data_IF_321592322098
#
_entry.id   IF_321592322098
#
_cell.length_a   1.000
_cell.length_b   1.000
_cell.length_c   1.000
_cell.angle_alpha   90.00
_cell.angle_beta   90.00
_cell.angle_gamma   90.00
#
_symmetry.space_group_name_H-M   'P 1'
#
loop_
_entity.id
_entity.type
_entity.pdbx_description
1 polymer ?
#
# COMPACT_ATOMS: atom_id res chain seq x y z
N UNK A 1 6.65 8.20 -9.34
CA UNK A 1 6.87 9.53 -9.55
C UNK A 1 6.78 10.55 -8.37
N UNK A 2 5.41 10.94 -7.95
CA UNK A 2 5.34 11.79 -6.70
C UNK A 2 5.39 11.29 -5.48
N UNK A 3 5.24 9.68 -5.32
CA UNK A 3 5.91 9.56 -4.03
C UNK A 3 7.77 9.35 -3.28
N UNK A 4 8.38 9.47 -4.78
CA UNK A 4 9.40 8.96 -4.42
C UNK A 4 10.20 10.63 -3.86
N UNK A 5 9.41 12.02 -5.06
CA UNK A 5 9.69 13.27 -4.62
C UNK A 5 9.17 13.48 -3.30
N UNK A 6 8.00 13.08 -2.59
CA UNK A 6 7.87 13.47 -1.63
C UNK A 6 8.70 12.21 -0.74
N UNK A 7 9.26 11.34 -0.64
CA UNK A 7 10.22 10.74 0.16
C UNK A 7 11.19 11.71 0.03
N UNK A 8 11.89 12.08 -0.67
CA UNK A 8 13.17 12.82 -1.48
C UNK A 8 13.05 13.99 -0.41
N UNK A 9 11.92 14.68 -0.11
CA UNK A 9 11.52 15.85 0.71
C UNK A 9 11.71 15.56 2.51
N UNK A 10 11.21 14.57 2.35
CA UNK A 10 10.91 14.09 3.69
C UNK A 10 12.28 13.55 4.49
N UNK A 11 12.74 13.07 3.58
CA UNK A 11 13.36 11.64 4.46
C UNK A 11 15.22 11.95 3.41
N UNK A 12 14.86 12.91 2.89
CA UNK A 12 16.23 13.74 2.15
C UNK A 12 16.81 12.69 1.02
N UNK A 13 16.21 11.42 0.92
CA UNK A 13 16.78 10.57 -0.16
C UNK A 13 15.87 9.79 -0.60
N UNK A 14 15.42 9.13 -2.08
CA UNK A 14 14.75 8.70 -2.96
C UNK A 14 14.70 6.78 -2.19
N UNK A 15 13.92 6.41 -2.08
CA UNK A 15 13.74 5.01 -1.32
C UNK A 15 12.95 4.18 -2.87
N UNK A 16 13.23 2.77 -3.09
CA UNK A 16 12.91 2.10 -3.64
C UNK A 16 11.84 1.51 -3.47
N UNK A 17 11.23 1.10 -2.73
CA UNK A 17 9.93 0.86 -1.77
C UNK A 17 8.87 1.92 -2.03
N UNK A 18 9.67 3.19 -1.70
CA UNK A 18 8.98 4.34 -2.09
C UNK A 18 8.12 3.98 -3.44
N UNK A 19 9.18 4.13 -4.37
CA UNK A 19 9.19 3.88 -6.02
C UNK A 19 8.20 2.90 -5.86
N UNK A 20 8.36 1.71 -5.69
CA UNK A 20 7.30 0.65 -5.51
C UNK A 20 5.68 0.94 -5.41
N UNK A 21 5.79 1.82 -4.11
CA UNK A 21 4.41 1.96 -3.31
C UNK A 21 3.56 2.78 -3.92
N UNK A 22 4.58 3.83 -4.95
CA UNK A 22 4.00 4.89 -5.44
C UNK A 22 3.31 4.53 -7.00
N UNK A 23 4.18 3.24 -7.33
CA UNK A 23 3.67 2.21 -8.43
C UNK A 23 2.24 1.77 -8.08
N UNK A 24 2.15 1.07 -7.45
CA UNK A 24 1.15 0.46 -6.52
C UNK A 24 -0.07 1.31 -6.37
N UNK A 25 0.20 2.55 -5.64
CA UNK A 25 -1.03 3.59 -5.27
C UNK A 25 -1.75 3.99 -6.54
N UNK A 26 -0.48 4.59 -7.99
CA UNK A 26 -1.00 5.01 -8.97
C UNK A 26 -1.92 3.99 -9.74
N UNK A 27 -1.39 2.44 -9.69
CA UNK A 27 -2.29 1.19 -10.27
C UNK A 27 -3.83 1.41 -9.90
N UNK A 28 -3.69 0.91 -8.69
CA UNK A 28 -4.76 1.06 -7.45
C UNK A 28 -5.98 1.59 -7.96
N UNK A 29 -5.21 3.30 -7.85
CA UNK A 29 -6.38 4.70 -7.80
C UNK A 29 -6.96 4.39 -9.21
N UNK A 30 -6.24 4.31 -10.46
CA UNK A 30 -6.65 4.15 -11.85
C UNK A 30 -7.10 2.73 -11.89
N UNK A 31 -7.55 1.62 -11.12
CA UNK A 31 -8.01 0.94 -11.49
C UNK A 31 -9.73 0.93 -12.15
N UNK A 32 -10.63 1.46 -10.61
CA UNK A 32 -11.91 2.47 -11.34
C UNK A 32 -12.66 2.67 -12.59
N UNK A 33 -10.85 3.87 -12.74
CA UNK A 33 -11.04 4.64 -13.64
C UNK A 33 -10.16 4.47 -15.39
N UNK A 34 -10.05 3.25 -15.11
CA UNK A 34 -9.29 3.08 -16.47
C UNK A 34 -9.58 2.88 -17.50
N UNK A 35 -11.24 2.82 -18.00
CA UNK A 35 -12.03 2.66 -19.04
C UNK A 35 -12.77 4.22 -19.52
N UNK A 36 -12.69 4.54 -18.19
CA UNK A 36 -13.98 5.87 -18.77
C UNK A 36 -13.64 7.59 -18.18
N UNK A 37 -12.01 7.48 -18.12
CA UNK A 37 -11.52 9.22 -17.93
C UNK A 37 -10.47 9.19 -19.22
N UNK A 38 -10.32 10.53 -19.39
CA UNK A 38 -9.08 11.05 -20.38
C UNK A 38 -7.74 10.58 -19.76
N UNK A 39 -6.72 10.78 -20.90
CA UNK A 39 -5.52 10.52 -20.14
C UNK A 39 -4.64 11.82 -19.38
N UNK A 40 -5.38 12.69 -19.34
CA UNK A 40 -5.11 14.36 -18.99
C UNK A 40 -5.32 14.01 -17.11
N UNK A 41 -6.52 13.15 -16.91
CA UNK A 41 -7.04 13.32 -15.45
C UNK A 41 -6.54 12.14 -15.41
N UNK A 42 -5.77 11.10 -15.79
CA UNK A 42 -5.48 10.01 -15.51
C UNK A 42 -3.75 9.93 -14.77
N UNK A 43 -3.34 11.25 -15.38
CA UNK A 43 -1.78 11.54 -14.76
C UNK A 43 -2.45 12.46 -13.53
N UNK A 44 -3.75 13.47 -13.59
CA UNK A 44 -3.92 13.80 -12.11
C UNK A 44 -4.16 12.40 -11.24
N UNK A 45 -5.08 11.77 -11.52
CA UNK A 45 -5.05 10.70 -10.64
C UNK A 45 -4.02 9.87 -9.83
N UNK A 46 -3.12 9.89 -10.59
CA UNK A 46 -1.61 9.40 -10.62
C UNK A 46 -1.10 10.63 -9.64
N UNK A 47 -0.86 11.21 -10.03
CA UNK A 47 -0.25 12.17 -8.73
C UNK A 47 -0.83 12.94 -7.33
N UNK A 48 -2.66 12.58 -7.43
CA UNK A 48 -2.96 12.28 -6.05
C UNK A 48 -2.99 11.50 -5.51
N UNK A 49 -3.12 10.44 -6.13
CA UNK A 49 -2.58 8.83 -5.74
C UNK A 49 -1.10 8.93 -5.10
N UNK A 50 -0.23 9.53 -5.74
CA UNK A 50 1.00 9.56 -5.12
C UNK A 50 1.23 10.09 -3.54
N UNK A 51 0.44 10.76 -3.73
CA UNK A 51 0.17 12.04 -2.23
C UNK A 51 -0.32 11.80 -0.97
N UNK A 52 -1.39 11.35 -1.59
CA UNK A 52 -2.68 11.00 -0.64
C UNK A 52 -2.45 9.97 0.24
N UNK A 53 -2.01 8.79 -0.38
CA UNK A 53 -1.55 7.69 0.32
C UNK A 53 -0.50 7.45 1.43
N UNK A 54 0.86 8.53 0.53
CA UNK A 54 1.96 8.54 1.14
C UNK A 54 1.34 9.54 2.27
N UNK A 55 0.97 10.57 2.25
CA UNK A 55 0.26 11.68 3.79
C UNK A 55 -0.23 10.61 4.63
N UNK A 56 -1.23 9.74 3.96
CA UNK A 56 -2.07 9.21 5.43
C UNK A 56 -0.95 7.80 5.93
N UNK A 57 -0.13 7.45 5.30
CA UNK A 57 0.80 6.45 5.87
C UNK A 57 1.77 7.48 6.79
N UNK A 58 2.53 8.21 6.12
CA UNK A 58 4.04 8.51 6.62
C UNK A 58 3.28 9.69 8.03
N UNK A 59 2.38 10.17 7.53
CA UNK A 59 1.76 11.26 8.67
C UNK A 59 0.87 11.21 9.80
N UNK A 60 -0.50 10.75 8.90
CA UNK A 60 -1.62 10.34 9.47
C UNK A 60 -1.78 9.26 10.26
N UNK A 61 -0.94 8.13 10.01
CA UNK A 61 -0.77 6.62 11.10
C UNK A 61 -0.39 7.18 12.34
N UNK A 62 0.44 7.97 12.25
CA UNK A 62 1.65 8.43 13.86
C UNK A 62 0.65 9.38 14.69
N UNK A 63 -0.43 10.50 14.01
CA UNK A 63 -1.18 11.13 14.57
C UNK A 63 -2.52 10.91 14.95
N UNK A 64 -3.19 9.87 14.60
CA UNK A 64 -4.21 8.76 14.83
C UNK A 64 -4.28 8.19 16.24
N UNK A 65 -4.85 7.66 16.97
CA UNK A 65 -4.81 6.76 17.92
C UNK A 65 -4.95 5.55 17.42
N UNK A 66 -6.30 5.61 16.55
CA UNK A 66 -6.83 4.67 15.96
C UNK A 66 -5.82 3.82 14.80
N UNK A 67 -5.41 4.56 14.07
CA UNK A 67 -4.78 4.03 13.07
C UNK A 67 -2.83 3.39 13.95
N UNK A 68 -2.49 4.13 14.89
CA UNK A 68 -1.72 3.66 15.20
C UNK A 68 -1.79 1.72 15.43
N UNK A 69 -3.22 1.57 16.27
CA UNK A 69 -3.61 0.27 16.77
C UNK A 69 -3.73 -0.45 15.46
N UNK A 70 -3.36 -0.22 14.23
CA UNK A 70 -3.38 -0.90 13.42
C UNK A 70 -2.12 -1.24 12.80
N UNK A 71 -1.81 -2.70 13.08
CA UNK A 71 -0.68 -3.55 12.61
C UNK A 71 -0.43 -4.11 11.69
N UNK A 72 -0.32 -3.32 10.50
CA UNK A 72 -0.18 -2.95 9.35
C UNK A 72 1.21 -3.62 8.46
N UNK A 73 1.25 -4.76 8.37
CA UNK A 73 2.92 -4.79 8.10
C UNK A 73 3.25 -4.37 6.55
N UNK A 74 2.31 -4.50 5.54
CA UNK A 74 2.47 -4.70 4.46
C UNK A 74 1.90 -3.15 4.25
N UNK A 75 1.41 -2.29 4.89
CA UNK A 75 1.05 -0.92 4.50
C UNK A 75 -0.30 -0.91 3.02
N UNK A 76 -1.20 -1.87 3.36
CA UNK A 76 -2.32 -2.48 2.78
C UNK A 76 -3.40 -1.62 2.82
N UNK A 77 -3.72 -1.11 3.91
CA UNK A 77 -4.48 -0.26 4.06
C UNK A 77 -4.50 1.03 3.61
N UNK A 78 -3.33 1.61 3.40
CA UNK A 78 -3.35 2.85 2.73
C UNK A 78 -2.90 2.93 1.34
N UNK A 79 -2.08 1.53 0.74
CA UNK A 79 -1.69 1.46 -0.46
C UNK A 79 -2.95 0.78 -1.02
N UNK A 80 -3.52 0.38 -0.62
CA UNK A 80 -5.43 -0.39 -1.53
C UNK A 80 -6.36 0.32 -0.81
N UNK A 81 -6.95 0.42 0.04
CA UNK A 81 -7.93 1.19 0.57
C UNK A 81 -8.26 2.14 0.81
N UNK A 82 -6.88 2.99 1.25
CA UNK A 82 -6.93 4.92 1.14
C UNK A 82 -7.28 5.53 -0.43
N UNK A 83 -6.20 4.37 -1.07
CA UNK A 83 -5.89 4.55 -2.74
C UNK A 83 -7.24 4.13 -3.69
N UNK A 84 -7.20 3.40 -3.16
CA UNK A 84 -8.74 2.93 -3.81
C UNK A 84 -10.37 3.37 -3.90
N UNK A 85 -10.60 3.68 -2.55
CA UNK A 85 -11.59 4.83 -2.45
C UNK A 85 -11.72 6.22 -3.01
N UNK A 86 -9.88 6.72 -3.01
CA UNK A 86 -9.87 7.99 -3.95
C UNK A 86 -10.07 7.75 -5.22
N UNK A 87 -9.57 6.65 -5.98
CA UNK A 87 -9.93 6.38 -7.47
C UNK A 87 -11.17 6.11 -7.65
N UNK A 88 -12.37 5.63 -6.62
CA UNK A 88 -14.05 5.19 -7.00
C UNK A 88 -14.17 7.21 -7.16
N UNK A 89 -14.11 7.60 -6.16
CA UNK A 89 -14.29 9.42 -5.80
C UNK A 89 -13.51 9.99 -7.15
N UNK A 90 -12.71 9.63 -7.73
CA UNK A 90 -11.67 10.64 -8.83
C UNK A 90 -12.79 10.12 -9.67
N UNK A 91 -13.04 8.77 -10.52
CA UNK A 91 -13.65 8.05 -11.14
C UNK A 91 -15.47 8.64 -10.97
N UNK A 92 -15.86 8.99 -10.12
CA UNK A 92 -17.17 10.20 -10.27
C UNK A 92 -16.82 11.47 -10.23
N UNK A 93 -15.70 11.84 -10.22
CA UNK A 93 -15.47 13.08 -10.73
C UNK A 93 -15.61 13.33 -12.12
N UNK A 94 -14.55 12.29 -12.83
CA UNK A 94 -13.82 12.52 -14.12
C UNK A 94 -14.22 11.78 -14.85
N UNK A 95 -15.34 10.74 -14.88
CA UNK A 95 -15.78 10.12 -15.75
C UNK A 95 -16.76 10.64 -17.05
N UNK A 96 -16.55 9.73 -17.75
CA UNK A 96 -16.61 10.87 -19.55
C UNK A 96 -17.82 9.85 -20.13
N UNK A 97 -18.77 10.43 -20.42
CA UNK A 97 -19.68 9.73 -21.21
C UNK A 97 -20.15 9.00 -22.45
N UNK A 98 -19.25 9.86 -23.15
CA UNK A 98 -18.65 8.56 -24.31
C UNK A 98 -17.65 7.55 -24.03
N UNK A 99 -16.67 7.94 -23.09
CA UNK A 99 -15.51 6.39 -22.72
C UNK A 99 -16.58 5.84 -22.05
N UNK A 100 -17.52 5.86 -21.19
CA UNK A 100 -18.21 5.24 -20.81
C UNK A 100 -19.44 4.00 -21.33
N UNK A 101 -19.45 4.62 -22.44
CA UNK A 101 -20.27 3.69 -23.65
C UNK A 101 -19.60 3.10 -24.45
N UNK A 102 -18.01 3.47 -24.64
CA UNK A 102 -17.07 2.85 -25.70
C UNK A 102 -16.95 1.39 -24.21
N UNK A 103 -16.59 1.79 -23.20
CA UNK A 103 -16.27 0.84 -22.55
C UNK A 103 -17.23 -0.08 -21.69
N UNK A 104 -18.27 -0.11 -21.37
CA UNK A 104 -19.15 -0.58 -20.70
C UNK A 104 -20.78 -0.87 -21.60
N UNK A 105 -20.37 -0.75 -22.92
CA UNK A 105 -21.34 -1.03 -24.11
C UNK A 105 -22.69 -0.49 -23.45
N UNK A 106 -23.26 0.27 -22.75
CA UNK A 106 -24.50 0.47 -22.54
C UNK A 106 -25.40 1.78 -23.71
N UNK A 107 -26.58 1.58 -23.70
CA UNK A 107 -27.52 2.48 -24.87
C UNK A 107 -27.55 3.82 -24.06
N UNK A 108 -27.96 3.89 -22.30
CA UNK A 108 -28.33 4.73 -22.21
C UNK A 108 -27.07 5.82 -21.47
N UNK A 109 -25.81 5.99 -22.36
CA UNK A 109 -24.39 6.59 -21.65
C UNK A 109 -24.84 7.86 -20.82
N UNK A 110 -25.83 8.74 -21.60
CA UNK A 110 -25.47 9.79 -21.02
C UNK A 110 -25.68 10.12 -19.63
N UNK A 111 -26.08 9.41 -18.65
CA UNK A 111 -26.34 9.71 -17.36
C UNK A 111 -25.11 9.24 -16.66
N UNK A 112 -24.11 8.54 -17.27
CA UNK A 112 -22.74 8.17 -16.28
C UNK A 112 -21.63 9.62 -16.84
N UNK A 113 -22.41 10.32 -16.19
CA UNK A 113 -21.25 11.37 -16.46
C UNK A 113 -20.25 12.52 -15.07
N UNK A 114 -19.26 12.17 -15.21
CA UNK A 114 -18.66 12.80 -13.66
C UNK A 114 -19.15 13.51 -13.01
N UNK A 115 -19.18 14.02 -12.03
CA UNK A 115 -19.49 15.72 -11.48
C UNK A 115 -18.66 16.80 -12.10
N UNK A 116 -17.69 16.81 -12.64
CA UNK A 116 -17.00 18.16 -13.34
C UNK A 116 -17.31 18.41 -14.62
N UNK A 117 -17.47 17.15 -15.42
CA UNK A 117 -18.29 17.20 -16.63
C UNK A 117 -19.52 17.74 -16.33
N UNK A 118 -20.44 17.12 -15.53
CA UNK A 118 -21.74 17.19 -15.14
C UNK A 118 -22.07 18.98 -14.78
N UNK A 119 -21.01 19.89 -13.97
CA UNK A 119 -21.14 21.03 -13.58
C UNK A 119 -21.02 21.67 -15.55
N UNK A 120 -20.38 21.28 -16.10
CA UNK A 120 -19.92 21.88 -17.30
C UNK A 120 -20.75 22.10 -18.55
N UNK A 121 -21.64 21.30 -18.02
CA UNK A 121 -22.75 20.78 -19.21
C UNK A 121 -23.53 20.87 -19.19
N UNK A 122 -24.55 21.43 -17.67
CA UNK A 122 -25.85 21.91 -17.19
C UNK A 122 -26.14 20.75 -16.57
N UNK A 123 -25.38 19.49 -16.73
CA UNK A 123 -26.29 18.25 -16.38
C UNK A 123 -25.58 17.79 -14.35
N UNK A 124 -25.77 18.88 -13.78
CA UNK A 124 -25.06 18.68 -12.62
C UNK A 124 -25.59 17.72 -11.71
N UNK A 125 -27.21 17.62 -11.64
CA UNK A 125 -27.39 16.29 -10.89
C UNK A 125 -27.71 14.57 -11.66
N UNK A 126 -27.15 14.66 -12.83
CA UNK A 126 -26.40 13.56 -13.20
C UNK A 126 -24.63 13.02 -12.57
N UNK A 127 -24.27 14.07 -12.21
CA UNK A 127 -22.60 14.24 -11.94
C UNK A 127 -22.43 13.77 -10.65
N UNK A 128 -23.86 14.57 -9.74
CA UNK A 128 -23.79 14.53 -8.20
C UNK A 128 -24.92 12.97 -7.73
N UNK A 129 -25.42 12.34 -8.82
CA UNK A 129 -25.76 11.08 -8.59
C UNK A 129 -24.51 9.85 -9.13
N UNK A 130 -23.93 10.20 -9.83
CA UNK A 130 -22.55 9.13 -10.18
C UNK A 130 -21.73 9.25 -8.73
N UNK A 131 -21.48 10.84 -8.37
CA UNK A 131 -20.63 11.15 -7.19
C UNK A 131 -21.17 10.00 -6.10
N UNK A 132 -22.60 10.00 -5.68
CA UNK A 132 -23.49 9.25 -4.98
C UNK A 132 -23.04 7.69 -4.87
N UNK A 133 -23.49 7.37 -6.06
CA UNK A 133 -23.32 5.77 -6.39
C UNK A 133 -21.94 5.56 -6.11
N UNK A 134 -20.94 5.95 -6.29
CA UNK A 134 -19.45 5.92 -5.98
C UNK A 134 -19.12 5.38 -4.72
N UNK A 135 -19.81 6.85 -4.09
CA UNK A 135 -19.29 6.51 -2.92
C UNK A 135 -20.23 5.60 -1.45
N UNK A 136 -21.38 5.29 -2.61
CA UNK A 136 -22.25 4.43 -1.91
C UNK A 136 -21.57 3.16 -2.24
N UNK A 137 -20.74 2.78 -3.18
CA UNK A 137 -20.06 1.37 -3.42
C UNK A 137 -18.64 1.69 -2.87
N UNK A 138 -17.93 2.59 -2.60
CA UNK A 138 -17.18 2.23 -1.66
C UNK A 138 -17.54 2.15 -0.39
N UNK A 139 -18.49 2.70 0.39
CA UNK A 139 -19.36 1.99 1.89
C UNK A 139 -19.49 0.90 1.77
N UNK A 140 -20.13 0.46 0.87
CA UNK A 140 -21.21 -1.16 0.91
C UNK A 140 -19.52 -1.96 0.84
N UNK A 141 -18.52 -1.81 0.14
CA UNK A 141 -17.28 -2.84 0.08
C UNK A 141 -16.63 -2.59 1.49
N UNK A 142 -16.72 -1.31 2.06
CA UNK A 142 -15.92 -1.20 3.54
C UNK A 142 -16.77 -2.05 4.37
N UNK A 143 -17.62 -1.65 4.32
CA UNK A 143 -18.69 -2.63 5.36
C UNK A 143 -19.03 -4.17 4.93
N UNK A 144 -18.87 -4.55 3.76
CA UNK A 144 -18.87 -5.59 3.49
C UNK A 144 -17.79 -6.17 3.47
N UNK A 145 -16.89 -5.86 3.14
CA UNK A 145 -14.95 -6.77 3.91
C UNK A 145 -14.71 -6.26 5.36
N UNK A 146 -15.01 -5.71 6.06
CA UNK A 146 -14.85 -5.46 7.89
C UNK A 146 -15.76 -6.66 8.27
N UNK A 147 -17.12 -7.22 7.62
CA UNK A 147 -18.19 -7.85 8.06
C UNK A 147 -17.95 -9.41 8.01
N UNK A 148 -17.42 -9.48 6.60
CA UNK A 148 -17.35 -10.70 6.38
C UNK A 148 -15.39 -10.91 6.57
N UNK A 149 -14.68 -10.64 6.23
CA UNK A 149 -13.31 -11.12 6.94
C UNK A 149 -13.62 -11.58 8.16
N UNK A 150 -14.04 -10.27 9.33
CA UNK A 150 -13.99 -10.38 10.48
C UNK A 150 -15.01 -11.63 11.03
N UNK A 151 -15.65 -11.77 10.29
CA UNK A 151 -16.98 -13.52 10.25
C UNK A 151 -15.91 -14.50 10.03
N UNK A 152 -14.71 -14.91 9.17
CA UNK A 152 -14.16 -15.82 8.52
C UNK A 152 -12.95 -15.57 9.71
N UNK A 153 -12.14 -14.73 9.95
CA UNK A 153 -11.40 -14.85 10.70
C UNK A 153 -11.74 -15.55 12.54
N UNK A 154 -13.00 -14.52 12.99
CA UNK A 154 -13.74 -14.81 14.21
C UNK A 154 -14.32 -17.07 14.37
N UNK A 155 -14.34 -16.93 12.68
CA UNK A 155 -14.60 -18.87 12.88
C UNK A 155 -13.33 -19.76 12.42
N UNK A 156 -12.65 -19.22 11.93
CA UNK A 156 -11.59 -20.00 11.70
C UNK A 156 -10.89 -19.87 13.30
N UNK A 157 -11.15 -18.98 13.77
CA UNK A 157 -10.17 -18.58 15.20
C UNK A 157 -10.96 -19.65 16.15
N UNK A 158 -12.08 -19.98 15.92
CA UNK A 158 -12.31 -21.46 16.66
C UNK A 158 -11.78 -22.31 16.94
N UNK A 159 -10.97 -22.80 15.69
CA UNK A 159 -10.55 -23.79 15.02
C UNK A 159 -8.90 -23.46 15.47
N UNK A 160 -8.28 -22.66 15.20
CA UNK A 160 -6.66 -22.55 14.52
C UNK A 160 -6.72 -21.07 15.41
N UNK A 161 -5.42 -20.55 16.15
CA UNK A 161 -5.09 -19.89 16.80
C UNK A 161 -4.69 -18.52 15.46
N UNK A 162 -4.97 -17.70 15.19
CA UNK A 162 -4.81 -16.46 14.12
C UNK A 162 -3.54 -15.87 14.36
N UNK A 163 -2.71 -15.94 15.56
CA UNK A 163 -1.70 -15.36 15.81
C UNK A 163 -0.75 -15.71 17.08
N UNK A 164 0.16 -16.32 16.15
CA UNK A 164 1.38 -16.70 17.33
C UNK A 164 1.22 -16.26 18.50
N UNK A 165 2.15 -17.24 19.63
CA UNK A 165 2.38 -16.77 21.07
C UNK A 165 3.46 -15.89 21.16
N UNK A 166 3.54 -14.44 21.77
CA UNK A 166 4.92 -13.85 21.77
C UNK A 166 5.84 -14.37 21.85
N UNK A 167 6.26 -15.58 22.75
CA UNK A 167 7.72 -16.40 22.34
C UNK A 167 7.86 -17.06 21.03
N UNK A 168 7.03 -17.73 20.26
CA UNK A 168 6.91 -18.03 19.15
C UNK A 168 7.36 -17.01 18.28
N UNK A 169 6.80 -15.65 18.40
CA UNK A 169 6.64 -14.76 17.49
C UNK A 169 8.30 -13.95 17.41
N UNK A 170 8.78 -14.11 18.52
CA UNK A 170 10.00 -13.84 18.74
C UNK A 170 11.11 -14.67 17.84
N UNK A 171 10.83 -16.05 17.93
CA UNK A 171 11.68 -17.11 17.25
C UNK A 171 11.36 -16.88 15.92
N UNK A 172 10.09 -16.76 15.27
CA UNK A 172 10.17 -16.20 14.01
C UNK A 172 9.91 -17.53 13.28
N UNK A 173 10.57 -17.62 11.95
CA UNK A 173 10.80 -18.52 11.44
C UNK A 173 11.57 -20.15 11.78
N UNK A 174 12.25 -20.18 13.04
CA UNK A 174 12.92 -21.57 13.56
C UNK A 174 11.74 -22.00 14.23
N UNK A 175 10.49 -20.92 14.88
CA UNK A 175 9.73 -22.13 15.30
C UNK A 175 8.83 -22.34 14.68
N UNK A 176 8.16 -22.21 13.38
CA UNK A 176 7.41 -22.20 12.68
C UNK A 176 7.80 -23.56 11.38
N UNK A 177 9.37 -23.53 10.94
CA UNK A 177 9.57 -24.28 9.88
C UNK A 177 10.76 -24.97 10.76
N UNK A 178 11.41 -24.77 11.89
CA UNK A 178 12.62 -25.18 12.56
C UNK A 178 14.23 -24.55 11.47
N UNK A 179 14.24 -24.30 10.55
CA UNK A 179 14.84 -23.12 9.78
C UNK A 179 15.14 -22.14 10.03
N UNK A 180 16.65 -21.43 10.20
CA UNK A 180 16.94 -19.88 10.14
C UNK A 180 16.89 -19.42 8.70
N UNK A 181 16.70 -18.41 8.37
CA UNK A 181 16.17 -17.88 7.11
C UNK A 181 17.33 -17.39 6.22
N UNK A 182 18.19 -17.16 6.86
CA UNK A 182 20.17 -16.78 6.96
C UNK A 182 21.36 -17.96 7.91
N UNK A 183 21.11 -18.86 7.40
CA UNK A 183 22.43 -19.57 7.77
C UNK A 183 23.92 -18.79 8.00
N UNK A 184 23.57 -18.07 8.78
CA UNK A 184 25.06 -16.97 8.73
C UNK A 184 26.61 -17.64 9.81
N UNK A 185 26.11 -19.01 10.23
CA UNK A 185 26.98 -19.75 11.11
C UNK A 185 28.66 -19.89 10.25
N UNK A 186 28.50 -19.05 9.85
CA UNK A 186 30.16 -18.85 8.95
C UNK A 186 30.72 -17.74 9.73
N UNK A 187 30.08 -16.68 10.28
CA UNK A 187 30.55 -15.63 10.78
C UNK A 187 30.35 -15.01 12.54
N UNK A 188 31.10 -16.60 13.12
CA UNK A 188 31.20 -16.50 14.34
C UNK A 188 32.33 -16.07 15.16
N UNK A 189 33.11 -15.84 13.96
CA UNK A 189 34.13 -15.22 14.59
C UNK A 189 34.61 -13.63 14.02
N UNK A 190 34.01 -13.34 13.01
CA UNK A 190 33.50 -11.60 12.69
C UNK A 190 33.05 -11.04 13.84
N UNK A 191 34.25 -10.49 14.57
CA UNK A 191 33.18 -9.78 15.59
C UNK A 191 32.80 -8.28 14.74
N UNK A 192 31.35 -7.84 14.81
CA UNK A 192 30.63 -6.80 14.48
C UNK A 192 30.90 -5.54 15.52
N UNK A 193 32.66 -5.25 15.39
CA UNK A 193 32.87 -4.04 15.39
C UNK A 193 32.40 -2.44 14.46
N UNK A 194 31.81 -2.07 15.17
CA UNK A 194 30.60 -0.62 14.24
C UNK A 194 29.33 -0.44 14.27
N UNK A 195 28.75 -0.60 14.86
CA UNK A 195 27.14 -0.41 15.07
C UNK A 195 26.75 1.07 14.94
N UNK A 196 27.10 1.61 13.52
CA UNK A 196 26.55 2.64 13.53
C UNK A 196 24.82 2.94 13.06
N UNK A 197 23.77 3.57 14.50
CA UNK A 197 22.61 3.18 13.91
C UNK A 197 22.19 4.64 12.92
N UNK A 198 21.77 4.17 12.00
CA UNK A 198 20.98 4.69 11.05
C UNK A 198 19.73 5.39 11.22
N UNK A 199 19.27 6.20 12.37
CA UNK A 199 17.86 6.44 12.88
C UNK A 199 17.05 6.77 11.56
N UNK A 200 17.15 6.95 10.34
CA UNK A 200 16.46 7.12 9.64
C UNK A 200 15.39 6.23 9.43
N UNK A 201 15.97 4.88 9.06
CA UNK A 201 15.33 3.65 8.30
C UNK A 201 15.52 2.82 9.42
N UNK A 202 15.68 2.50 10.89
CA UNK A 202 15.98 2.00 11.31
C UNK A 202 16.56 0.56 11.20
N UNK A 203 17.76 1.00 10.16
CA UNK A 203 18.25 -0.63 9.69
C UNK A 203 19.95 -0.13 9.96
N UNK A 204 20.52 -1.31 10.70
CA UNK A 204 21.99 -1.46 10.62
C UNK A 204 22.30 -1.99 9.47
N UNK A 205 23.60 -0.43 9.80
CA UNK A 205 24.25 -0.26 8.11
C UNK A 205 25.57 -1.48 8.43
N UNK A 206 26.20 -2.06 7.79
CA UNK A 206 27.22 -3.84 8.43
C UNK A 206 28.13 -3.11 7.81
N UNK A 207 29.38 -2.83 7.78
CA UNK A 207 30.44 -2.74 7.22
C UNK A 207 31.16 -4.64 7.51
N UNK A 208 31.57 -5.24 6.40
CA UNK A 208 32.14 -6.68 6.40
C UNK A 208 33.40 -5.78 6.48
N UNK A 209 34.57 -6.16 7.80
CA UNK A 209 35.95 -6.47 7.86
C UNK A 209 36.33 -7.79 7.73
N UNK A 210 36.94 -8.58 6.74
CA UNK A 210 37.79 -8.95 6.92
C UNK A 210 39.04 -9.77 8.22
N UNK A 211 38.98 -10.47 8.80
CA UNK A 211 40.13 -10.54 9.63
C UNK A 211 40.76 -11.64 8.66
N UNK A 212 42.02 -11.90 8.84
CA UNK A 212 43.19 -12.57 7.76
C UNK A 212 43.40 -14.00 8.90
N UNK A 213 42.09 -15.21 9.03
CA UNK A 213 43.06 -16.14 9.44
C UNK A 213 44.02 -16.72 9.03
N UNK A 214 44.68 -17.81 9.71
CA UNK A 214 46.03 -18.04 9.42
C UNK A 214 45.53 -19.63 9.12
N UNK A 215 46.24 -20.07 7.79
CA UNK A 215 46.09 -20.96 6.88
C UNK A 215 45.98 -22.46 7.64
N UNK A 216 46.46 -22.48 9.05
CA UNK A 216 46.70 -23.64 9.76
C UNK A 216 45.33 -24.48 10.08
N UNK A 217 44.00 -24.13 10.03
CA UNK A 217 42.97 -25.03 10.18
C UNK A 217 42.14 -25.78 9.03
N UNK A 218 42.42 -25.93 8.28
CA UNK A 218 41.84 -26.75 7.06
C UNK A 218 42.08 -28.23 7.23
N UNK A 219 41.71 -29.05 8.10
CA UNK A 219 42.03 -30.32 8.26
C UNK A 219 40.58 -31.05 9.20
N UNK A 220 39.94 -31.94 8.22
CA UNK A 220 39.20 -33.10 9.09
C UNK A 220 38.02 -32.99 9.70
N UNK A 221 36.72 -33.23 8.22
CA UNK A 221 35.59 -34.21 8.09
C UNK A 221 34.56 -33.22 8.88
#
# INVERSE_FOLDING_TARGET
>A
MVWVLLDTFYFGKPTVFGAIQGMITGLVCITPAAGVVQGWAAILMGLISGSVPWYTMMILHNKVPFLRQIDDPMAVFHTHAVAGALGGILTGLFAVPKLCRLFYMVPDWEKYIGLAYGLKNGATGAGLRQMGIQIGAIVFVIIFNFVTTSLICLLVGILVPLRLHTDALQMGDKAMHGEEAFALNNADNAKFENLNHNKVYDTQDFSFVRDPKPLTQLQMV
#
